data_IF_363941855483
#
_entry.id   IF_363941855483
#
_cell.length_a   1.000
_cell.length_b   1.000
_cell.length_c   1.000
_cell.angle_alpha   90.00
_cell.angle_beta   90.00
_cell.angle_gamma   90.00
#
_symmetry.space_group_name_H-M   'P 1'
#
loop_
_entity.id
_entity.type
_entity.pdbx_description
1 polymer ?
#
# COMPACT_ATOMS: atom_id res chain seq x y z
N UNK A 1 10.86 13.71 -12.21
CA UNK A 1 9.99 12.36 -12.24
C UNK A 1 9.73 12.63 -10.37
N UNK A 2 8.26 12.65 -10.25
CA UNK A 2 8.03 12.58 -8.70
C UNK A 2 7.91 11.17 -8.23
N UNK A 3 9.01 10.75 -7.27
CA UNK A 3 9.21 9.24 -7.23
C UNK A 3 7.72 8.49 -6.12
N UNK A 4 7.20 7.70 -6.57
CA UNK A 4 5.82 7.36 -6.14
C UNK A 4 6.42 6.91 -4.72
N UNK A 5 5.42 6.93 -3.92
CA UNK A 5 5.63 7.12 -2.13
C UNK A 5 4.85 5.70 -1.87
N UNK A 6 5.00 4.67 -1.36
CA UNK A 6 3.95 3.48 -0.92
C UNK A 6 3.59 3.83 0.99
N UNK A 7 2.07 3.49 1.10
CA UNK A 7 2.06 2.91 2.48
C UNK A 7 1.10 1.73 2.45
N UNK A 8 2.24 0.54 3.07
CA UNK A 8 1.71 -0.78 3.35
C UNK A 8 0.34 -0.86 4.23
N UNK A 9 -0.82 -1.04 4.42
CA UNK A 9 -2.11 -1.70 4.97
C UNK A 9 -1.10 -2.46 5.77
N UNK A 10 -2.00 -3.08 6.83
CA UNK A 10 -1.70 -3.45 7.82
C UNK A 10 -1.69 -5.22 7.79
N UNK A 11 -1.87 -5.68 6.70
CA UNK A 11 -2.21 -7.00 6.58
C UNK A 11 -1.43 -7.04 6.01
N UNK A 12 -0.62 -6.32 5.07
CA UNK A 12 0.98 -5.97 4.28
C UNK A 12 2.08 -7.30 4.94
N UNK A 13 2.74 -8.27 4.54
CA UNK A 13 3.68 -8.93 5.13
C UNK A 13 4.73 -7.94 5.27
N UNK A 14 5.47 -7.54 6.43
CA UNK A 14 6.66 -6.95 6.77
C UNK A 14 7.76 -7.31 5.91
N UNK A 15 7.86 -8.92 5.16
CA UNK A 15 8.89 -8.95 4.64
C UNK A 15 9.28 -8.30 3.08
N UNK A 16 7.82 -7.69 2.35
CA UNK A 16 7.93 -7.48 1.21
C UNK A 16 8.38 -6.06 1.47
N UNK A 17 8.26 -5.22 2.85
CA UNK A 17 7.85 -3.99 2.92
C UNK A 17 9.88 -4.01 2.61
N UNK A 18 10.32 -4.83 4.05
CA UNK A 18 11.76 -4.47 4.46
C UNK A 18 12.32 -5.07 3.04
N UNK A 19 12.06 -6.16 2.38
CA UNK A 19 12.77 -6.40 1.16
C UNK A 19 12.78 -5.42 0.00
N UNK A 20 11.68 -4.71 -0.42
CA UNK A 20 11.85 -4.03 -1.12
C UNK A 20 12.96 -2.80 -0.93
N UNK A 21 12.61 -2.05 0.15
CA UNK A 21 13.26 -1.39 0.63
C UNK A 21 15.16 -1.53 0.27
N UNK A 22 15.25 -3.14 0.75
CA UNK A 22 16.67 -3.64 0.99
C UNK A 22 17.27 -3.90 -0.72
N UNK A 23 16.42 -3.87 -2.09
CA UNK A 23 16.34 -4.13 -3.21
C UNK A 23 16.61 -2.39 -3.99
N UNK A 24 15.91 -1.23 -3.43
CA UNK A 24 15.24 -0.34 -3.86
C UNK A 24 15.86 0.70 -2.74
N UNK A 25 16.92 1.37 -2.18
CA UNK A 25 17.04 2.16 -0.84
C UNK A 25 16.77 3.16 -0.98
N UNK A 26 16.67 4.20 -2.25
CA UNK A 26 15.66 5.26 -2.48
C UNK A 26 14.19 5.19 -2.42
N UNK A 27 13.59 4.29 -2.57
CA UNK A 27 12.34 4.18 -2.77
C UNK A 27 11.47 4.36 -1.40
N UNK A 28 10.18 5.12 -1.41
CA UNK A 28 9.87 5.97 -0.24
C UNK A 28 8.37 4.56 -0.49
N UNK A 29 8.62 4.06 0.97
CA UNK A 29 7.92 3.32 1.76
C UNK A 29 7.53 2.99 3.22
N UNK A 30 6.33 3.74 3.91
CA UNK A 30 5.79 3.54 4.91
C UNK A 30 5.30 2.15 5.40
N UNK A 31 5.32 1.64 6.61
CA UNK A 31 4.94 0.50 6.68
C UNK A 31 3.47 1.48 7.69
N UNK A 32 2.39 0.32 7.88
CA UNK A 32 1.33 0.78 8.54
C UNK A 32 1.97 1.07 9.93
N UNK A 33 2.39 0.25 10.72
CA UNK A 33 3.03 1.07 12.21
C UNK A 33 3.39 2.57 11.96
N UNK A 34 4.59 2.82 11.13
CA UNK A 34 4.78 4.46 10.86
C UNK A 34 3.87 4.93 10.51
N UNK A 35 2.72 4.59 10.11
CA UNK A 35 1.43 5.55 9.83
C UNK A 35 -0.05 5.71 10.76
N UNK A 36 0.20 4.73 11.63
CA UNK A 36 -0.66 4.48 12.60
C UNK A 36 -1.76 3.96 11.99
N UNK A 37 -1.52 2.92 11.52
CA UNK A 37 -2.77 2.23 10.80
C UNK A 37 -3.80 1.11 11.33
N UNK A 38 -2.95 1.08 12.15
CA UNK A 38 -3.25 -0.05 13.19
C UNK A 38 -5.10 -0.03 14.08
N UNK A 39 -5.37 -1.00 13.56
CA UNK A 39 -6.77 -1.21 13.55
C UNK A 39 -8.05 0.14 13.41
N UNK A 40 -7.77 0.77 12.67
CA UNK A 40 -8.30 1.59 11.72
C UNK A 40 -9.68 0.64 10.70
N UNK A 41 -10.23 1.39 10.15
CA UNK A 41 -11.15 0.81 9.30
C UNK A 41 -10.44 0.72 7.64
N UNK A 42 -10.85 0.07 6.77
CA UNK A 42 -10.50 0.67 5.64
C UNK A 42 -10.77 2.23 4.83
N UNK A 43 -12.27 2.68 4.97
CA UNK A 43 -12.46 3.91 4.51
C UNK A 43 -11.49 4.73 5.39
N UNK A 44 -10.68 4.86 6.45
CA UNK A 44 -10.11 5.74 7.28
C UNK A 44 -8.56 5.50 6.47
N UNK A 45 -8.15 4.26 6.53
CA UNK A 45 -6.91 3.99 6.34
C UNK A 45 -6.64 3.88 4.44
N UNK A 46 -7.39 4.32 3.39
CA UNK A 46 -7.77 4.97 2.46
C UNK A 46 -7.84 6.84 2.55
N UNK A 47 -8.34 6.84 3.22
CA UNK A 47 -8.36 8.41 3.85
C UNK A 47 -6.60 9.26 4.03
N UNK A 48 -6.34 8.21 4.71
CA UNK A 48 -4.82 8.36 5.71
C UNK A 48 -3.73 8.42 3.79
N UNK A 49 -4.29 7.34 3.69
CA UNK A 49 -3.16 7.92 1.88
C UNK A 49 -3.64 8.39 1.27
N UNK A 50 -4.42 9.06 1.05
CA UNK A 50 -4.77 9.92 0.24
C UNK A 50 -4.67 11.29 0.69
N UNK A 51 -4.49 11.32 1.76
CA UNK A 51 -3.56 12.84 2.44
C UNK A 51 -2.05 12.57 2.03
N UNK A 52 -1.56 11.49 2.58
CA UNK A 52 -0.07 11.79 2.52
C UNK A 52 0.19 11.32 0.74
N UNK A 53 -0.96 11.66 0.05
CA UNK A 53 -0.65 11.28 -1.59
C UNK A 53 0.06 10.03 -1.86
N UNK A 54 -0.16 8.94 -1.15
CA UNK A 54 0.55 7.73 -1.25
C UNK A 54 -0.16 6.57 -1.79
N UNK A 55 0.52 5.83 -2.60
CA UNK A 55 -0.17 4.25 -3.00
C UNK A 55 -0.71 3.22 -1.56
N UNK A 56 -1.72 2.89 -1.38
CA UNK A 56 -2.02 2.19 -0.10
C UNK A 56 -1.53 0.71 -0.82
N UNK A 57 -0.90 -0.38 -0.46
CA UNK A 57 -0.44 -1.71 -0.61
C UNK A 57 -0.66 -2.41 0.73
N UNK A 58 -1.68 -3.85 -0.30
CA UNK A 58 -2.75 -4.21 0.85
C UNK A 58 -2.75 -5.97 0.18
N UNK A 59 -2.88 -6.68 1.08
CA UNK A 59 -3.11 -8.13 0.94
C UNK A 59 -4.73 -8.47 0.41
N UNK A 60 -5.85 -7.34 1.35
CA UNK A 60 -7.05 -7.19 0.64
C UNK A 60 -7.97 -7.33 -0.57
N UNK A 61 -7.40 -8.38 -0.81
CA UNK A 61 -8.37 -8.82 -2.12
C UNK A 61 -10.10 -8.95 -1.59
N UNK A 62 -10.39 -8.63 -0.91
CA UNK A 62 -11.56 -9.13 -0.74
C UNK A 62 -13.19 -8.29 -0.13
N UNK A 63 -12.08 -6.66 0.52
CA UNK A 63 -12.86 -5.82 0.32
C UNK A 63 -11.91 -4.54 0.10
N UNK A 64 -11.05 -4.29 -0.23
CA UNK A 64 -10.37 -3.31 -0.67
C UNK A 64 -10.61 -2.87 -1.67
N UNK A 65 -10.79 -3.68 -3.11
CA UNK A 65 -11.23 -3.17 -4.52
C UNK A 65 -12.74 -2.39 -4.66
N UNK A 66 -13.46 -2.78 -3.32
CA UNK A 66 -14.95 -2.51 -3.47
C UNK A 66 -14.56 -0.97 -2.22
N UNK A 67 -14.07 -0.68 -1.52
CA UNK A 67 -14.28 0.01 -0.81
C UNK A 67 -13.26 1.44 -1.43
N UNK A 68 -11.98 1.21 -1.74
CA UNK A 68 -11.91 2.15 -2.81
C UNK A 68 -12.47 2.84 -4.23
N UNK A 69 -12.81 1.11 -4.65
CA UNK A 69 -14.17 2.17 -5.55
C UNK A 69 -15.49 3.03 -5.07
N UNK A 70 -15.72 2.99 -3.45
CA UNK A 70 -16.68 3.94 -3.15
C UNK A 70 -16.00 5.12 -2.51
N UNK A 71 -14.54 4.80 -2.16
CA UNK A 71 -13.84 5.89 -2.19
C UNK A 71 -13.86 6.77 -2.86
N UNK A 72 -13.05 6.74 -4.22
CA UNK A 72 -12.69 7.23 -5.40
C UNK A 72 -14.29 8.12 -6.30
N UNK A 73 -15.32 7.86 -5.39
CA UNK A 73 -16.48 8.66 -5.48
C UNK A 73 -16.59 9.97 -5.31
N UNK A 74 -16.18 9.78 -4.09
CA UNK A 74 -15.82 11.66 -3.84
C UNK A 74 -14.75 12.07 -3.75
N UNK A 75 -13.58 11.21 -3.31
CA UNK A 75 -12.00 11.62 -2.93
C UNK A 75 -10.99 11.53 -4.00
N UNK A 76 -9.98 12.09 -4.37
CA UNK A 76 -9.08 11.83 -4.71
C UNK A 76 -8.30 11.15 -3.83
N UNK A 77 -7.13 10.35 -4.53
CA UNK A 77 -6.41 9.23 -4.41
C UNK A 77 -5.54 8.89 -5.34
N UNK A 78 -4.05 8.40 -4.82
CA UNK A 78 -3.02 7.53 -5.53
C UNK A 78 -3.04 6.53 -6.10
N UNK A 79 -3.87 5.72 -5.92
CA UNK A 79 -4.50 4.35 -5.96
C UNK A 79 -4.21 3.25 -4.78
N UNK A 80 -4.67 2.04 -5.03
CA UNK A 80 -4.50 1.22 -3.88
C UNK A 80 -3.55 -0.06 -5.28
N UNK A 81 -2.68 -0.84 -4.66
CA UNK A 81 -2.21 -2.46 -5.13
C UNK A 81 -2.40 -2.98 -4.27
N UNK A 82 -3.04 -4.54 -5.15
CA UNK A 82 -3.75 -5.22 -4.05
C UNK A 82 -3.02 -6.72 -4.67
N UNK A 83 -1.46 -7.15 -3.82
CA UNK A 83 -0.95 -8.19 -3.88
C UNK A 83 -1.39 -9.05 -2.96
N UNK A 84 -1.30 -10.15 -4.05
CA UNK A 84 -2.45 -11.64 -3.60
C UNK A 84 -1.18 -12.47 -1.77
N UNK A 85 -1.87 -12.80 -1.28
CA UNK A 85 -1.16 -13.26 -0.65
C UNK A 85 -0.72 -15.03 -0.46
N UNK A 86 -1.22 -14.70 -1.88
CA UNK A 86 -0.52 -16.55 -2.70
C UNK A 86 0.80 -16.02 -3.31
N UNK A 87 1.27 -14.90 -4.02
CA UNK A 87 2.09 -14.57 -4.05
C UNK A 87 3.17 -14.28 -3.44
N UNK A 88 4.83 -15.24 -4.26
CA UNK A 88 5.84 -14.64 -3.35
C UNK A 88 6.41 -13.74 -2.77
N UNK A 89 7.28 -13.54 -1.98
CA UNK A 89 7.69 -12.00 -1.58
C UNK A 89 8.88 -11.84 -2.09
N UNK A 90 9.47 -12.81 -3.02
CA UNK A 90 10.38 -12.16 -4.40
C UNK A 90 9.56 -11.11 -5.32
N UNK A 91 8.67 -11.90 -5.86
CA UNK A 91 7.73 -11.52 -6.93
C UNK A 91 6.90 -10.56 -6.47
N UNK A 92 6.55 -10.41 -5.43
CA UNK A 92 5.94 -8.85 -4.70
C UNK A 92 6.93 -7.92 -4.83
N UNK A 93 8.13 -8.08 -4.31
CA UNK A 93 9.36 -6.87 -4.14
C UNK A 93 9.25 -6.78 -5.40
N UNK A 94 9.81 -7.54 -6.58
CA UNK A 94 10.47 -7.04 -7.82
C UNK A 94 9.27 -5.90 -8.37
N UNK A 95 7.81 -6.77 -8.60
CA UNK A 95 6.76 -6.41 -9.05
C UNK A 95 6.83 -4.18 -8.03
N UNK A 96 7.31 -4.63 -7.12
CA UNK A 96 6.93 -3.16 -6.22
C UNK A 96 8.21 -1.77 -6.99
N UNK A 97 9.41 -2.46 -6.94
CA UNK A 97 10.03 -1.79 -7.86
C UNK A 97 10.12 -1.23 -9.26
N UNK A 98 9.10 -1.69 -9.68
CA UNK A 98 9.25 -1.32 -11.46
C UNK A 98 8.05 -0.49 -11.32
N UNK A 99 7.03 0.05 -10.32
CA UNK A 99 6.14 1.32 -10.16
C UNK A 99 6.54 2.44 -10.14
#
# INVERSE_FOLDING_TARGET
MTAIRFQADADLRQAIITGTIRRQPGIDFQSAYAALLEGKKDPEVLAIAAQDGTVLVTHDRKTMPIEFGKFIMSQNSSGVLVISQKMSVSDAIEALVLV
#
